data_IF_593693109194
#
_entry.id   IF_593693109194
#
_cell.length_a   1.000
_cell.length_b   1.000
_cell.length_c   1.000
_cell.angle_alpha   90.00
_cell.angle_beta   90.00
_cell.angle_gamma   90.00
#
_symmetry.space_group_name_H-M   'P 1'
#
loop_
_entity.id
_entity.type
_entity.pdbx_description
1 polymer ?
#
# COMPACT_ATOMS: atom_id res chain seq x y z
N UNK A 1 -4.30 -17.99 64.58
CA UNK A 1 -4.25 -17.34 63.35
C UNK A 1 -4.02 -18.15 61.57
N UNK A 2 -4.44 -18.68 61.09
CA UNK A 2 -4.59 -19.18 59.67
C UNK A 2 -3.62 -18.23 58.82
N UNK A 3 -2.61 -18.80 58.18
CA UNK A 3 -1.53 -18.37 56.90
C UNK A 3 -2.72 -17.94 55.93
N UNK A 4 -2.63 -16.51 55.38
CA UNK A 4 -3.48 -16.00 54.22
C UNK A 4 -2.94 -17.09 52.78
N UNK A 5 -3.95 -17.85 52.32
CA UNK A 5 -3.96 -18.36 51.16
C UNK A 5 -3.42 -17.70 50.39
N UNK A 6 -2.30 -17.67 49.47
CA UNK A 6 -1.93 -17.77 48.60
C UNK A 6 -2.56 -17.22 47.38
N UNK A 7 -2.72 -15.71 46.61
CA UNK A 7 -4.04 -15.89 45.97
C UNK A 7 -3.61 -16.80 44.70
N UNK A 8 -5.00 -16.81 44.33
CA UNK A 8 -5.17 -18.09 42.92
C UNK A 8 -4.61 -17.75 41.67
N UNK A 9 -3.32 -18.62 41.25
CA UNK A 9 -2.57 -18.25 40.05
C UNK A 9 -3.54 -17.40 39.02
N UNK A 10 -3.17 -16.61 38.24
CA UNK A 10 -4.32 -16.27 37.16
C UNK A 10 -4.59 -16.87 36.37
N UNK A 11 -6.05 -16.63 36.18
CA UNK A 11 -6.70 -18.09 35.27
C UNK A 11 -5.64 -17.39 33.76
N UNK A 12 -5.15 -18.35 33.03
CA UNK A 12 -4.99 -18.53 31.55
C UNK A 12 -5.23 -17.20 31.08
N UNK A 13 -5.49 -16.23 30.23
CA UNK A 13 -6.35 -15.67 29.97
C UNK A 13 -6.87 -16.25 28.23
N UNK A 14 -7.87 -16.51 28.77
CA UNK A 14 -8.56 -17.11 27.51
C UNK A 14 -8.76 -16.12 26.18
N UNK A 15 -7.84 -16.37 25.20
CA UNK A 15 -7.64 -15.75 24.00
C UNK A 15 -8.95 -15.31 23.99
N UNK A 16 -8.97 -13.27 23.34
CA UNK A 16 -10.38 -12.74 22.97
C UNK A 16 -10.78 -13.27 21.25
N UNK A 17 -9.44 -14.15 20.61
CA UNK A 17 -10.12 -13.76 19.37
C UNK A 17 -10.74 -14.95 19.04
N UNK A 18 -11.72 -15.45 18.27
CA UNK A 18 -12.45 -16.56 17.63
C UNK A 18 -12.18 -17.47 17.05
N UNK A 19 -12.44 -18.47 16.99
CA UNK A 19 -11.57 -19.70 16.86
C UNK A 19 -11.25 -19.75 14.86
N UNK A 20 -12.00 -18.66 13.58
CA UNK A 20 -11.18 -18.29 12.67
C UNK A 20 -10.59 -17.16 12.63
N UNK A 21 -10.14 -16.21 13.23
CA UNK A 21 -9.07 -15.57 13.39
C UNK A 21 -7.81 -15.99 13.86
N UNK A 22 -8.34 -17.11 15.37
CA UNK A 22 -6.79 -18.14 15.53
C UNK A 22 -6.76 -18.99 14.34
N UNK A 23 -7.37 -19.76 13.76
CA UNK A 23 -6.70 -20.54 12.72
C UNK A 23 -5.92 -20.01 11.51
N UNK A 24 -7.13 -18.62 11.27
CA UNK A 24 -6.39 -17.73 10.29
C UNK A 24 -4.89 -16.91 10.66
N UNK A 25 -4.69 -16.71 12.06
CA UNK A 25 -3.51 -16.15 12.48
C UNK A 25 -2.39 -17.29 12.27
N UNK A 26 -2.10 -18.47 12.92
CA UNK A 26 -1.73 -19.59 13.02
C UNK A 26 -1.65 -20.73 11.41
N UNK A 27 -2.50 -20.69 10.94
CA UNK A 27 -2.34 -21.60 9.27
C UNK A 27 -1.79 -20.35 8.08
N UNK A 28 -2.44 -19.07 8.19
CA UNK A 28 -2.68 -17.96 6.98
C UNK A 28 -1.14 -18.50 6.27
N UNK A 29 -0.04 -17.61 7.48
CA UNK A 29 1.32 -17.34 7.36
C UNK A 29 2.37 -18.94 6.83
N UNK A 30 1.84 -19.75 7.32
CA UNK A 30 2.25 -21.18 6.67
C UNK A 30 2.07 -21.17 5.14
N UNK A 31 0.60 -21.63 5.82
CA UNK A 31 -0.18 -21.58 3.89
C UNK A 31 0.70 -21.22 3.42
N UNK A 32 0.23 -19.19 2.74
CA UNK A 32 0.64 -18.60 2.48
C UNK A 32 2.07 -18.99 1.84
N UNK A 33 3.11 -19.08 2.57
CA UNK A 33 4.84 -20.11 2.24
C UNK A 33 4.87 -20.93 1.60
N UNK A 34 3.70 -21.97 1.83
CA UNK A 34 3.95 -23.48 1.31
C UNK A 34 3.27 -22.94 -0.50
N UNK A 35 1.92 -22.03 -0.36
CA UNK A 35 1.60 -22.03 -1.62
C UNK A 35 2.45 -20.73 -2.52
N UNK A 36 3.10 -20.22 -1.86
CA UNK A 36 4.26 -19.18 -2.93
C UNK A 36 5.30 -19.60 -2.86
N UNK A 37 6.22 -20.74 -2.11
CA UNK A 37 7.08 -21.72 -2.28
C UNK A 37 7.01 -22.70 -3.49
N UNK A 38 5.85 -23.15 -3.62
CA UNK A 38 5.27 -24.16 -4.91
C UNK A 38 5.17 -23.46 -6.32
N UNK A 39 5.18 -22.12 -6.26
CA UNK A 39 5.02 -20.79 -7.50
C UNK A 39 6.52 -20.02 -7.45
N UNK A 40 7.30 -19.62 -7.17
CA UNK A 40 8.54 -18.90 -6.61
C UNK A 40 9.47 -18.93 -5.24
N UNK A 41 10.34 -20.14 -4.71
CA UNK A 41 10.86 -20.56 -3.88
C UNK A 41 11.53 -19.23 -3.54
N UNK A 42 12.36 -18.16 -4.80
CA UNK A 42 12.90 -16.76 -4.20
C UNK A 42 11.94 -15.76 -3.40
N UNK A 43 10.47 -16.11 -3.80
CA UNK A 43 9.57 -15.06 -3.27
C UNK A 43 9.23 -15.61 -1.88
N UNK A 44 8.87 -17.01 -1.77
CA UNK A 44 9.13 -18.05 -0.31
C UNK A 44 9.71 -17.10 0.60
N UNK A 45 11.00 -17.47 -0.01
CA UNK A 45 12.35 -17.25 1.33
C UNK A 45 12.48 -15.63 1.64
N UNK A 46 12.00 -14.77 0.84
CA UNK A 46 11.93 -13.03 1.22
C UNK A 46 10.92 -12.83 2.13
N UNK A 47 9.44 -13.63 1.49
CA UNK A 47 8.04 -13.00 2.30
C UNK A 47 8.11 -13.22 3.31
N UNK A 48 8.63 -13.69 4.54
CA UNK A 48 8.50 -13.42 5.74
C UNK A 48 9.02 -11.62 6.26
N UNK A 49 10.20 -10.78 4.85
CA UNK A 49 10.67 -9.60 5.63
C UNK A 49 8.99 -8.68 5.22
N UNK A 50 8.28 -9.44 4.31
CA UNK A 50 6.92 -8.06 4.35
C UNK A 50 6.15 -8.03 5.85
N UNK A 51 6.05 -9.28 6.50
CA UNK A 51 5.99 -9.27 8.57
C UNK A 51 6.48 -8.04 9.47
N UNK A 52 7.28 -7.72 8.65
CA UNK A 52 8.79 -6.91 9.78
C UNK A 52 7.30 -5.32 10.07
N UNK A 53 7.25 -4.96 9.17
CA UNK A 53 5.99 -3.74 9.28
C UNK A 53 5.43 -3.97 10.38
N UNK A 54 4.42 -4.78 10.08
CA UNK A 54 3.43 -5.69 11.10
C UNK A 54 3.69 -5.57 12.21
N UNK A 55 5.05 -6.58 12.40
CA UNK A 55 5.14 -6.84 13.54
C UNK A 55 5.71 -5.73 14.41
N UNK A 56 6.00 -4.54 14.16
CA UNK A 56 6.49 -3.74 14.69
C UNK A 56 5.69 -2.59 15.09
N UNK A 57 4.81 -2.63 14.28
CA UNK A 57 3.06 -1.55 14.30
C UNK A 57 2.17 -2.54 15.31
N UNK A 58 2.48 -4.31 15.20
CA UNK A 58 1.69 -4.89 16.82
C UNK A 58 2.08 -4.55 17.92
N UNK A 59 3.58 -4.73 17.86
CA UNK A 59 4.34 -4.16 18.92
C UNK A 59 3.61 -2.87 19.39
N UNK A 60 3.69 -1.88 18.70
CA UNK A 60 3.24 -0.74 19.45
C UNK A 60 1.94 -0.48 19.88
N UNK A 61 1.10 -1.48 19.11
CA UNK A 61 -0.50 -1.72 19.35
C UNK A 61 0.14 -2.11 20.77
N UNK A 62 0.42 -3.14 21.00
CA UNK A 62 0.65 -4.32 22.28
C UNK A 62 0.72 -3.00 23.16
N UNK A 63 1.59 -2.18 23.25
CA UNK A 63 1.89 -0.98 24.55
C UNK A 63 0.69 0.17 24.15
N UNK A 64 -0.09 0.33 23.74
CA UNK A 64 -0.98 1.48 23.81
C UNK A 64 -2.07 1.26 24.89
N UNK A 65 -2.37 1.93 25.94
CA UNK A 65 -3.33 1.65 26.50
C UNK A 65 -4.85 1.05 26.00
N UNK A 66 -5.40 0.02 26.96
CA UNK A 66 -6.64 -0.83 26.18
C UNK A 66 -7.64 -0.18 26.21
N UNK A 67 -7.66 1.13 26.69
CA UNK A 67 -8.75 2.14 26.49
C UNK A 67 -9.30 2.99 25.32
N UNK A 68 -7.90 2.60 24.57
CA UNK A 68 -7.64 4.24 23.32
C UNK A 68 -7.42 3.30 22.17
N UNK A 69 -6.63 2.23 22.17
CA UNK A 69 -6.41 1.09 21.21
C UNK A 69 -7.73 0.72 20.54
N UNK A 70 -7.55 0.30 19.07
CA UNK A 70 -8.56 -0.54 18.25
C UNK A 70 -8.80 -2.43 18.97
N UNK A 71 -9.70 -3.15 18.85
CA UNK A 71 -9.32 -4.32 19.16
C UNK A 71 -8.92 -5.26 18.17
N UNK A 72 -7.79 -6.18 18.71
CA UNK A 72 -6.96 -6.62 17.73
C UNK A 72 -8.04 -7.47 16.61
N UNK A 73 -8.86 -8.27 16.76
CA UNK A 73 -9.72 -9.12 16.20
C UNK A 73 -10.12 -8.10 14.25
N UNK A 74 -10.87 -7.48 15.12
CA UNK A 74 -11.29 -6.65 13.67
C UNK A 74 -9.55 -5.89 12.83
N UNK A 75 -9.03 -5.56 13.83
CA UNK A 75 -7.52 -5.31 12.89
C UNK A 75 -7.39 -6.27 12.31
N UNK A 76 -7.40 -7.41 12.71
CA UNK A 76 -6.84 -8.69 11.64
C UNK A 76 -7.61 -8.89 10.34
N UNK A 77 -9.19 -9.17 10.83
CA UNK A 77 -9.77 -9.15 9.76
C UNK A 77 -9.61 -7.68 8.99
N UNK A 78 -9.39 -6.40 9.15
CA UNK A 78 -9.26 -5.46 8.22
C UNK A 78 -7.51 -5.45 7.21
N UNK A 79 -6.82 -6.09 7.83
CA UNK A 79 -5.47 -6.30 7.36
C UNK A 79 -6.23 -7.30 6.40
N UNK A 80 -6.52 -8.58 6.21
CA UNK A 80 -6.39 -9.65 5.19
C UNK A 80 -7.43 -9.33 3.83
N UNK A 81 -8.81 -8.14 4.63
CA UNK A 81 -10.13 -7.59 3.59
C UNK A 81 -9.42 -7.20 2.79
N UNK A 82 -8.56 -6.02 2.99
CA UNK A 82 -7.71 -5.05 2.42
C UNK A 82 -6.71 -5.21 1.49
N UNK A 83 -5.48 -6.81 1.89
CA UNK A 83 -4.98 -7.18 1.19
C UNK A 83 -5.45 -8.26 0.05
N UNK A 84 -6.89 -9.00 0.75
CA UNK A 84 -7.55 -9.62 -0.45
C UNK A 84 -8.52 -9.11 -1.18
N UNK A 85 -9.86 -9.00 -0.52
CA UNK A 85 -10.74 -8.52 -1.43
C UNK A 85 -11.08 -7.00 -1.87
N UNK A 86 -10.04 -6.16 -0.98
CA UNK A 86 -9.36 -5.21 -1.43
C UNK A 86 -8.43 -4.41 -2.71
N UNK A 87 -7.91 -5.45 -2.69
CA UNK A 87 -7.00 -5.64 -4.28
C UNK A 87 -7.42 -5.61 -4.86
N UNK A 88 -8.32 -6.61 -5.02
CA UNK A 88 -9.37 -7.66 -6.34
C UNK A 88 -10.30 -6.45 -6.82
N UNK A 89 -10.79 -5.46 -5.60
CA UNK A 89 -11.81 -4.39 -6.19
C UNK A 89 -11.27 -3.15 -6.48
N UNK A 90 -9.46 -2.95 -5.98
CA UNK A 90 -8.77 -2.07 -6.76
C UNK A 90 -8.91 -2.50 -8.13
N UNK A 91 -7.81 -3.70 -8.91
CA UNK A 91 -7.71 -4.13 -9.97
C UNK A 91 -8.73 -3.98 -10.95
N UNK A 92 -10.06 -4.65 -10.10
CA UNK A 92 -11.23 -4.53 -11.04
C UNK A 92 -11.69 -3.07 -11.69
N UNK A 93 -11.26 -2.49 -10.06
CA UNK A 93 -11.87 -1.08 -10.87
C UNK A 93 -10.76 -0.28 -12.00
N UNK A 94 -9.19 -0.11 -11.36
CA UNK A 94 -8.39 -0.01 -12.35
C UNK A 94 -8.83 -0.08 -13.75
N UNK A 95 -8.91 -1.80 -14.02
CA UNK A 95 -9.24 -2.64 -15.19
C UNK A 95 -10.65 -1.64 -16.02
N UNK A 96 -11.30 -1.31 -15.25
CA UNK A 96 -12.74 -0.72 -15.84
C UNK A 96 -12.43 0.96 -16.53
N UNK A 97 -11.80 1.97 -15.37
CA UNK A 97 -11.17 2.78 -15.63
C UNK A 97 -10.19 2.94 -17.16
N UNK A 98 -9.13 2.10 -16.82
CA UNK A 98 -8.58 2.08 -18.10
C UNK A 98 -8.82 1.67 -19.20
N UNK A 99 -10.04 0.96 -19.34
CA UNK A 99 -10.60 0.03 -20.56
C UNK A 99 -11.47 1.08 -21.26
N UNK A 100 -12.57 1.87 -20.50
CA UNK A 100 -13.10 3.59 -21.07
C UNK A 100 -12.14 4.34 -21.35
N UNK A 101 -11.09 4.45 -20.49
CA UNK A 101 -9.78 5.55 -20.86
C UNK A 101 -9.23 5.83 -22.42
N UNK A 102 -8.91 4.38 -22.33
CA UNK A 102 -7.70 4.26 -23.56
C UNK A 102 -8.57 4.38 -24.96
N UNK A 103 -9.89 4.17 -25.11
CA UNK A 103 -10.26 4.41 -26.66
C UNK A 103 -10.69 6.04 -26.68
N UNK A 104 -10.98 6.60 -25.70
CA UNK A 104 -10.95 8.16 -25.87
C UNK A 104 -9.66 8.57 -26.05
N UNK A 105 -8.35 8.16 -25.44
CA UNK A 105 -7.14 9.10 -25.46
C UNK A 105 -6.50 7.94 -26.87
N UNK A 106 -6.70 7.23 -27.27
CA UNK A 106 -6.45 6.90 -28.61
C UNK A 106 -7.37 6.73 -29.95
N UNK A 107 -8.13 7.39 -29.30
CA UNK A 107 -9.31 7.90 -31.03
C UNK A 107 -9.00 8.66 -31.94
N UNK A 108 -7.82 9.63 -32.10
CA UNK A 108 -7.46 9.73 -33.05
C UNK A 108 -6.78 8.79 -34.32
N UNK A 109 -6.10 7.42 -33.10
CA UNK A 109 -5.24 6.31 -33.96
C UNK A 109 -5.89 4.91 -33.53
N UNK A 110 -6.63 4.57 -33.63
CA UNK A 110 -7.09 3.22 -33.13
C UNK A 110 -5.45 1.98 -33.30
N UNK A 111 -4.92 2.06 -34.26
CA UNK A 111 -3.81 1.10 -34.36
C UNK A 111 -3.07 1.14 -34.03
N UNK A 112 -2.61 2.56 -33.13
CA UNK A 112 -1.57 2.97 -32.05
C UNK A 112 -1.86 2.19 -30.64
N UNK A 113 -3.59 2.41 -30.20
CA UNK A 113 -3.29 1.85 -28.73
C UNK A 113 -4.00 0.26 -28.77
N UNK A 114 -3.96 -0.47 -30.24
CA UNK A 114 -4.01 -2.01 -30.22
C UNK A 114 -2.32 -2.42 -29.60
N UNK A 115 -1.35 -2.06 -30.72
CA UNK A 115 0.00 -1.56 -30.26
C UNK A 115 0.37 -1.15 -28.72
N UNK A 116 -0.09 -0.72 -28.41
CA UNK A 116 -0.16 0.04 -26.67
C UNK A 116 -0.36 -0.85 -25.75
N UNK A 117 -1.24 -1.92 -25.87
CA UNK A 117 -2.04 -2.64 -25.08
C UNK A 117 -1.01 -3.82 -25.04
N UNK A 118 -0.50 -4.43 -26.07
CA UNK A 118 0.20 -5.13 -26.50
C UNK A 118 1.93 -5.01 -25.68
N UNK A 119 2.15 -3.82 -26.06
CA UNK A 119 3.40 -3.46 -25.00
C UNK A 119 3.45 -3.08 -23.81
N UNK A 120 2.66 -2.32 -23.47
CA UNK A 120 1.80 -2.15 -21.88
C UNK A 120 1.66 -3.91 -21.08
N UNK A 121 1.45 -4.59 -21.62
CA UNK A 121 1.17 -6.40 -21.00
C UNK A 121 2.43 -6.98 -20.78
N UNK A 122 3.67 -5.82 -21.52
CA UNK A 122 5.00 -7.05 -21.91
C UNK A 122 5.76 -6.74 -20.55
N UNK A 123 6.42 -7.32 -19.83
CA UNK A 123 7.27 -7.43 -18.19
C UNK A 123 8.34 -7.61 -18.39
N UNK A 124 8.86 -7.39 -19.99
CA UNK A 124 10.45 -7.83 -20.43
C UNK A 124 11.03 -7.41 -21.49
N UNK A 125 12.03 -6.51 -22.31
CA UNK A 125 12.20 -6.36 -23.30
C UNK A 125 14.01 -7.05 -23.70
N UNK A 126 13.79 -8.73 -23.02
CA UNK A 126 14.62 -9.27 -23.58
C UNK A 126 14.12 -9.88 -24.92
N UNK A 127 15.39 -10.41 -25.69
CA UNK A 127 15.33 -10.73 -26.92
C UNK A 127 14.12 -10.03 -27.73
N UNK A 128 13.96 -8.60 -27.97
CA UNK A 128 13.22 -7.77 -28.83
C UNK A 128 14.38 -7.27 -29.76
N UNK A 129 14.30 -7.10 -30.73
CA UNK A 129 15.11 -6.49 -32.00
C UNK A 129 15.03 -5.19 -31.58
N UNK A 130 15.80 -4.77 -32.53
CA UNK A 130 15.88 -2.99 -32.06
C UNK A 130 14.73 -2.19 -33.08
N UNK A 131 14.08 -2.92 -33.87
CA UNK A 131 13.15 -2.43 -34.75
C UNK A 131 11.51 -2.05 -33.64
N UNK A 132 11.75 -3.19 -32.87
CA UNK A 132 10.18 -3.40 -31.67
C UNK A 132 10.80 -2.74 -30.42
N UNK A 133 12.38 -2.10 -30.27
CA UNK A 133 12.63 -1.31 -29.55
C UNK A 133 12.14 -0.06 -29.67
N UNK A 134 12.95 0.12 -31.27
CA UNK A 134 12.12 1.50 -31.62
C UNK A 134 10.82 1.77 -31.67
N UNK A 135 9.73 1.00 -32.10
CA UNK A 135 8.33 1.06 -32.12
C UNK A 135 8.19 1.70 -30.75
N UNK A 136 8.44 0.45 -29.49
CA UNK A 136 8.53 0.72 -28.13
C UNK A 136 8.51 2.35 -27.47
N UNK A 137 9.85 2.31 -28.17
CA UNK A 137 10.36 3.86 -27.61
C UNK A 137 9.20 5.30 -28.06
N UNK A 138 9.13 5.05 -29.32
CA UNK A 138 7.83 5.91 -29.84
C UNK A 138 6.36 5.91 -29.53
N UNK A 139 6.22 5.05 -28.72
CA UNK A 139 5.19 4.50 -27.93
C UNK A 139 5.13 5.03 -26.97
N UNK A 140 5.88 4.86 -26.18
CA UNK A 140 6.43 5.53 -24.34
C UNK A 140 6.41 6.71 -24.79
N UNK A 141 7.16 7.94 -25.59
CA UNK A 141 7.26 9.08 -25.77
C UNK A 141 5.93 9.98 -25.72
N UNK A 142 4.83 8.98 -26.67
CA UNK A 142 3.54 9.75 -27.15
C UNK A 142 2.95 10.54 -26.26
N UNK A 143 2.43 11.38 -26.66
CA UNK A 143 1.66 12.03 -25.73
C UNK A 143 0.69 11.41 -25.41
N UNK A 144 -0.03 10.28 -25.39
CA UNK A 144 -0.99 9.39 -25.33
C UNK A 144 -0.67 8.44 -24.43
N UNK A 145 0.52 7.92 -24.15
CA UNK A 145 1.33 7.46 -23.41
C UNK A 145 1.15 7.89 -21.92
N UNK A 146 1.73 9.30 -21.37
CA UNK A 146 1.82 9.87 -20.72
C UNK A 146 0.02 10.78 -20.10
N UNK A 147 -0.31 10.63 -20.93
CA UNK A 147 -2.03 10.79 -20.67
C UNK A 147 -2.51 9.68 -19.78
N UNK A 148 -2.21 9.08 -20.19
CA UNK A 148 -3.09 7.31 -20.05
C UNK A 148 -2.29 6.92 -18.50
N UNK A 149 -1.01 7.25 -18.87
CA UNK A 149 -0.30 6.89 -17.75
C UNK A 149 -0.96 8.28 -16.11
N UNK A 150 -1.15 9.18 -16.41
CA UNK A 150 -1.64 9.89 -15.71
C UNK A 150 -3.04 9.44 -15.03
N UNK A 151 -4.02 9.13 -16.03
CA UNK A 151 -5.41 8.44 -15.70
C UNK A 151 -5.23 7.54 -15.20
N UNK A 152 -4.45 6.40 -15.45
CA UNK A 152 -4.11 5.20 -14.21
C UNK A 152 -3.62 5.58 -13.20
N UNK A 153 -2.41 6.09 -13.11
CA UNK A 153 -2.00 6.81 -11.67
C UNK A 153 -2.46 7.67 -10.89
N UNK A 154 -3.19 8.46 -11.01
CA UNK A 154 -4.06 9.65 -10.19
C UNK A 154 -5.19 9.04 -10.02
N UNK A 155 -5.33 8.57 -11.28
CA UNK A 155 -7.24 7.79 -10.88
C UNK A 155 -7.51 6.75 -10.56
N UNK A 156 -6.94 5.64 -11.23
CA UNK A 156 -6.65 4.11 -11.22
C UNK A 156 -6.31 4.13 -9.72
N UNK A 157 -5.01 3.75 -9.76
CA UNK A 157 -4.20 3.73 -7.95
C UNK A 157 -4.61 4.41 -7.11
N UNK A 158 -4.21 6.17 -7.68
CA UNK A 158 -4.32 6.39 -6.51
C UNK A 158 -5.43 7.26 -5.70
N UNK A 159 -6.40 7.66 -6.66
CA UNK A 159 -7.86 7.46 -6.07
C UNK A 159 -8.86 6.63 -5.53
N UNK A 160 -8.85 5.39 -6.22
CA UNK A 160 -9.09 4.26 -6.16
C UNK A 160 -8.61 3.54 -5.07
N UNK A 161 -7.42 3.67 -4.79
CA UNK A 161 -7.08 2.64 -3.70
C UNK A 161 -6.92 3.24 -2.31
N UNK A 162 -6.82 4.54 -2.24
CA UNK A 162 -6.98 5.59 -1.31
C UNK A 162 -8.11 5.76 -0.53
N UNK A 163 -9.12 5.85 -1.69
CA UNK A 163 -10.61 5.72 -1.30
C UNK A 163 -10.69 4.31 -0.46
N UNK A 164 -10.21 3.07 -0.69
CA UNK A 164 -10.54 2.04 -0.20
C UNK A 164 -9.39 1.79 0.82
N UNK A 165 -8.59 2.49 1.31
CA UNK A 165 -7.88 2.44 2.41
C UNK A 165 -8.35 3.34 3.57
N UNK A 166 -9.30 4.11 2.83
CA UNK A 166 -10.17 5.12 4.21
C UNK A 166 -11.78 3.96 4.31
N UNK A 167 -11.71 3.30 3.79
CA UNK A 167 -12.70 2.12 4.04
C UNK A 167 -12.87 2.06 6.18
N UNK A 168 -11.48 1.30 6.43
CA UNK A 168 -11.01 1.09 7.70
C UNK A 168 -11.47 2.12 8.72
N UNK A 169 -11.23 3.36 8.48
CA UNK A 169 -11.35 4.98 8.60
C UNK A 169 -12.78 5.15 9.32
N UNK A 170 -13.36 5.00 7.98
CA UNK A 170 -15.30 5.34 8.09
C UNK A 170 -15.28 3.70 9.06
N UNK A 171 -15.21 2.30 8.80
CA UNK A 171 -15.64 1.45 9.91
C UNK A 171 -15.57 1.86 11.57
N UNK A 172 -13.91 2.31 11.50
CA UNK A 172 -13.72 2.95 12.84
C UNK A 172 -14.58 3.71 13.70
N UNK A 173 -14.71 5.03 12.65
CA UNK A 173 -15.96 6.01 12.78
C UNK A 173 -17.22 5.62 13.21
N UNK A 174 -17.77 4.31 12.82
CA UNK A 174 -19.13 3.68 13.00
C UNK A 174 -18.71 2.93 14.78
N UNK A 175 -17.96 2.06 14.29
CA UNK A 175 -17.97 0.71 15.77
C UNK A 175 -16.71 1.44 16.91
N UNK A 176 -16.10 2.69 16.92
CA UNK A 176 -15.06 3.17 18.01
C UNK A 176 -15.31 4.47 18.09
N UNK A 177 -16.62 5.24 17.83
CA UNK A 177 -16.72 6.74 18.13
C UNK A 177 -16.00 7.53 18.81
N UNK A 178 -15.47 6.43 19.83
CA UNK A 178 -15.25 7.53 21.03
C UNK A 178 -13.74 7.81 21.60
N UNK A 179 -12.98 6.72 20.24
CA UNK A 179 -11.38 6.28 20.22
C UNK A 179 -10.85 6.69 18.98
N UNK A 180 -10.35 8.12 18.95
CA UNK A 180 -9.61 8.95 18.26
C UNK A 180 -8.44 7.98 17.65
N UNK A 181 -7.49 7.35 18.37
CA UNK A 181 -6.11 6.21 18.13
C UNK A 181 -6.97 4.86 17.17
N UNK A 182 -8.15 4.98 18.05
CA UNK A 182 -8.55 3.75 16.75
C UNK A 182 -8.57 3.71 15.26
N UNK A 183 -9.35 5.04 14.73
CA UNK A 183 -9.26 5.37 13.42
C UNK A 183 -7.66 4.80 12.61
N UNK A 184 -6.91 5.74 13.44
CA UNK A 184 -4.93 4.76 13.49
C UNK A 184 -4.61 3.95 13.07
N UNK A 185 -5.12 3.29 14.14
CA UNK A 185 -4.91 1.54 13.91
C UNK A 185 -5.35 0.90 13.23
N UNK A 186 -6.42 1.09 12.61
CA UNK A 186 -7.19 0.29 11.16
C UNK A 186 -6.88 1.35 10.28
N UNK A 187 -6.37 2.07 10.54
CA UNK A 187 -6.07 2.80 8.41
C UNK A 187 -4.57 2.21 8.51
N UNK A 188 -3.65 1.97 9.72
CA UNK A 188 -2.63 1.05 9.83
C UNK A 188 -2.74 -0.19 9.17
N UNK A 189 -3.54 -1.24 9.77
CA UNK A 189 -3.85 -2.68 9.83
C UNK A 189 -4.57 -2.81 8.45
N UNK A 190 -5.25 -1.53 7.43
CA UNK A 190 -5.56 -1.86 5.98
C UNK A 190 -4.61 -1.67 4.82
N UNK A 191 -3.58 -0.31 5.63
CA UNK A 191 -2.47 -0.34 4.20
C UNK A 191 -1.41 -1.24 4.80
N UNK A 192 -1.40 -1.95 6.04
CA UNK A 192 -0.39 -2.97 5.97
C UNK A 192 -0.61 -4.39 5.19
N UNK A 193 -2.33 -4.44 4.98
CA UNK A 193 -2.86 -5.73 4.63
C UNK A 193 -2.61 -5.65 2.72
N UNK A 194 -2.77 -4.05 2.56
CA UNK A 194 -2.76 -3.52 1.09
C UNK A 194 -1.54 -3.95 0.47
N UNK A 195 -0.26 -3.56 1.57
CA UNK A 195 1.12 -3.62 0.90
C UNK A 195 1.80 -4.57 0.97
N UNK A 196 1.50 -5.34 1.81
CA UNK A 196 1.85 -6.63 2.44
C UNK A 196 1.42 -7.53 0.67
N UNK A 197 0.24 -7.51 0.23
CA UNK A 197 -0.01 -8.33 -1.01
C UNK A 197 0.46 -7.79 -2.09
N UNK A 198 0.42 -6.28 -1.91
CA UNK A 198 1.19 -5.66 -3.53
C UNK A 198 2.79 -6.32 -3.29
N UNK A 199 3.93 -6.15 -1.90
CA UNK A 199 4.62 -6.41 -2.41
C UNK A 199 4.99 -8.03 -2.50
N UNK A 200 4.43 -9.06 -2.40
CA UNK A 200 4.19 -10.13 -2.98
C UNK A 200 4.42 -10.40 -3.99
N UNK A 201 3.45 -9.13 -4.79
CA UNK A 201 3.00 -9.51 -6.18
C UNK A 201 4.44 -9.03 -6.96
N UNK A 202 4.82 -7.66 -6.19
CA UNK A 202 6.18 -7.27 -6.98
C UNK A 202 7.47 -7.94 -6.56
N UNK A 203 7.76 -8.74 -5.57
CA UNK A 203 8.25 -9.62 -5.85
C UNK A 203 8.64 -11.07 -6.89
N UNK A 204 7.06 -11.33 -7.13
CA UNK A 204 6.51 -12.78 -7.95
C UNK A 204 7.05 -11.92 -8.82
N UNK A 205 6.73 -11.24 -9.31
CA UNK A 205 6.86 -10.44 -10.75
C UNK A 205 8.43 -10.29 -11.09
N UNK A 206 9.81 -9.82 -9.47
CA UNK A 206 10.47 -9.37 -10.56
C UNK A 206 11.66 -11.37 -10.06
N UNK A 207 11.03 -12.31 -9.71
CA UNK A 207 11.57 -13.61 -9.69
C UNK A 207 12.70 -13.90 -10.65
N UNK A 208 12.40 -13.31 -11.88
CA UNK A 208 13.68 -13.79 -12.63
C UNK A 208 14.75 -12.55 -12.91
N UNK A 209 14.61 -11.19 -11.93
CA UNK A 209 15.75 -10.87 -12.31
C UNK A 209 17.51 -11.04 -11.00
N UNK A 210 18.08 -10.49 -11.85
CA UNK A 210 19.34 -10.78 -11.34
C UNK A 210 19.52 -10.41 -9.53
N UNK A 211 19.88 -11.10 -8.79
CA UNK A 211 19.72 -11.06 -6.97
C UNK A 211 19.88 -9.13 -6.56
N UNK A 212 21.03 -8.63 -7.28
CA UNK A 212 21.78 -7.44 -7.26
C UNK A 212 19.45 -6.49 -7.23
N UNK A 213 18.68 -6.36 -8.17
CA UNK A 213 17.84 -5.71 -8.44
C UNK A 213 16.94 -6.07 -7.92
N UNK A 214 16.47 -7.76 -7.75
CA UNK A 214 15.40 -8.75 -6.91
C UNK A 214 15.66 -7.84 -5.49
N UNK A 215 17.10 -7.79 -4.87
CA UNK A 215 17.05 -7.02 -3.45
C UNK A 215 16.84 -5.73 -3.61
N UNK A 216 17.06 -5.06 -4.73
CA UNK A 216 16.56 -3.79 -4.84
C UNK A 216 15.19 -3.16 -4.56
N UNK A 217 14.59 -4.22 -5.73
CA UNK A 217 12.79 -4.13 -5.80
C UNK A 217 12.35 -4.60 -4.10
N UNK A 218 12.78 -5.51 -3.67
CA UNK A 218 12.28 -5.96 -2.65
C UNK A 218 12.74 -5.03 -1.52
N UNK A 219 13.91 -4.23 -1.18
CA UNK A 219 14.19 -2.22 -0.67
C UNK A 219 13.63 -1.63 -0.67
N UNK A 220 12.92 -0.93 -1.89
CA UNK A 220 11.69 -0.38 -2.54
C UNK A 220 10.69 -0.79 -2.05
N UNK A 221 10.23 -1.60 -1.95
CA UNK A 221 9.11 -1.72 -2.06
C UNK A 221 8.37 -2.06 -0.42
N UNK A 222 9.80 -3.13 0.08
CA UNK A 222 9.75 -3.01 1.99
C UNK A 222 9.54 -1.49 2.82
N UNK A 223 10.38 -0.72 2.24
CA UNK A 223 11.08 0.26 2.94
C UNK A 223 10.16 1.51 2.61
N UNK A 224 10.38 2.05 1.19
CA UNK A 224 9.68 2.99 0.49
C UNK A 224 8.30 2.79 0.42
N UNK A 225 7.87 1.47 -0.07
CA UNK A 225 6.69 1.44 -0.71
C UNK A 225 5.69 1.19 0.68
N UNK A 226 5.87 0.66 1.42
CA UNK A 226 5.43 0.04 2.89
C UNK A 226 5.05 1.28 3.79
N UNK A 227 6.46 2.31 3.90
CA UNK A 227 6.51 3.38 4.27
C UNK A 227 5.44 4.22 4.03
N UNK A 228 5.38 4.36 2.63
CA UNK A 228 3.80 5.32 1.76
C UNK A 228 2.84 5.10 2.37
N UNK A 229 2.84 3.91 1.77
CA UNK A 229 1.41 3.34 2.09
C UNK A 229 0.99 3.67 3.61
N UNK A 230 1.79 3.54 4.49
CA UNK A 230 1.17 3.65 6.03
C UNK A 230 1.00 4.49 6.31
N UNK A 231 2.01 5.59 5.73
CA UNK A 231 2.34 6.86 5.62
C UNK A 231 0.65 8.07 5.60
N UNK A 232 0.32 7.48 4.26
CA UNK A 232 -0.60 7.80 3.98
C UNK A 232 -1.99 7.54 4.62
N UNK A 233 -2.11 6.60 4.26
CA UNK A 233 -3.20 6.19 5.48
C UNK A 233 -3.26 6.56 6.43
N UNK A 234 -2.29 6.81 7.94
CA UNK A 234 -1.47 7.68 9.07
C UNK A 234 -2.60 9.24 8.97
N UNK A 235 -1.57 10.04 7.63
CA UNK A 235 -2.17 11.00 7.44
C UNK A 235 -3.60 11.11 7.38
N UNK A 236 -4.16 10.05 6.81
CA UNK A 236 -5.54 10.36 5.88
C UNK A 236 -6.48 9.97 7.30
N UNK A 237 -6.41 9.26 8.31
CA UNK A 237 -6.53 8.72 9.79
C UNK A 237 -6.68 9.97 10.61
N UNK A 238 -5.49 10.47 10.83
CA UNK A 238 -5.23 12.09 11.63
C UNK A 238 -6.90 13.09 11.23
N UNK A 239 -6.06 13.84 9.18
CA UNK A 239 -7.19 14.49 9.23
C UNK A 239 -8.56 14.15 9.17
N UNK A 240 -8.91 12.90 9.31
CA UNK A 240 -10.26 12.24 9.63
C UNK A 240 -10.48 12.78 10.83
N UNK A 241 -9.48 12.21 12.08
CA UNK A 241 -9.65 12.71 13.56
C UNK A 241 -9.96 13.86 14.03
N UNK A 242 -9.10 15.06 13.44
CA UNK A 242 -9.54 16.27 13.20
C UNK A 242 -11.24 16.44 13.07
N UNK A 243 -11.77 16.16 11.50
CA UNK A 243 -12.55 16.43 11.93
C UNK A 243 -13.83 15.81 12.61
N UNK A 244 -14.02 14.84 12.77
CA UNK A 244 -14.20 14.18 13.57
C UNK A 244 -14.69 14.18 15.53
N UNK A 245 -13.42 14.41 15.60
CA UNK A 245 -13.48 14.69 17.45
C UNK A 245 -13.31 16.26 17.65
N UNK A 246 -12.57 17.01 16.57
CA UNK A 246 -12.79 18.23 16.46
C UNK A 246 -13.69 19.18 16.17
N UNK A 247 -14.46 18.79 15.30
CA UNK A 247 -15.86 20.04 14.33
C UNK A 247 -15.05 20.31 13.44
N UNK A 248 -13.63 20.55 12.86
CA UNK A 248 -13.22 20.85 11.98
C UNK A 248 -13.91 20.88 10.89
N UNK A 249 -13.99 21.97 10.35
CA UNK A 249 -14.81 21.75 8.75
C UNK A 249 -13.88 21.37 7.17
N UNK A 250 -13.15 20.00 7.60
CA UNK A 250 -12.62 19.13 6.60
C UNK A 250 -13.47 18.42 5.83
N UNK A 251 -13.55 18.62 4.28
CA UNK A 251 -14.50 17.55 3.49
C UNK A 251 -13.77 16.65 3.55
N UNK A 252 -14.51 15.52 2.69
CA UNK A 252 -13.66 14.00 2.52
C UNK A 252 -12.49 14.29 1.65
N UNK A 253 -12.96 15.15 0.78
CA UNK A 253 -11.51 15.46 -0.37
C UNK A 253 -10.21 16.37 0.80
N UNK A 254 -10.69 17.02 1.72
CA UNK A 254 -9.82 17.26 2.74
C UNK A 254 -8.80 16.40 3.26
N UNK A 255 -9.31 15.50 3.44
CA UNK A 255 -9.47 13.85 4.22
C UNK A 255 -8.21 13.30 3.62
N UNK A 256 -8.51 12.46 2.30
CA UNK A 256 -7.94 11.62 1.09
C UNK A 256 -7.13 12.41 0.13
N UNK A 257 -7.48 13.39 0.06
CA UNK A 257 -6.62 14.13 -1.45
C UNK A 257 -4.90 14.30 -1.10
N UNK A 258 -4.27 14.11 -0.29
CA UNK A 258 -3.08 14.45 -0.42
C UNK A 258 -2.37 13.38 -0.22
N UNK A 259 -3.32 12.11 -0.04
CA UNK A 259 -2.56 10.48 0.11
C UNK A 259 -2.52 10.04 -1.49
N UNK A 260 -3.94 10.20 -2.14
CA UNK A 260 -4.22 10.44 -3.87
C UNK A 260 -3.02 11.22 -4.48
N UNK A 261 -2.68 12.12 -3.72
CA UNK A 261 -1.33 12.72 -4.82
C UNK A 261 -0.63 12.37 -4.64
N UNK A 262 0.21 12.26 -3.32
CA UNK A 262 0.92 11.18 -3.05
C UNK A 262 1.03 9.76 -3.64
N UNK A 263 0.26 9.16 -3.85
CA UNK A 263 -0.03 7.75 -4.28
C UNK A 263 0.26 7.98 -5.59
N UNK A 264 -0.88 8.41 -6.18
CA UNK A 264 -0.63 8.66 -8.14
C UNK A 264 0.60 9.38 -8.44
N UNK A 265 1.48 10.45 -7.82
CA UNK A 265 2.63 10.96 -7.84
C UNK A 265 3.47 10.11 -8.20
N UNK A 266 3.99 9.39 -7.22
CA UNK A 266 4.54 8.30 -6.99
C UNK A 266 4.91 7.31 -7.99
N UNK A 267 3.82 6.34 -8.42
CA UNK A 267 3.07 5.27 -9.39
C UNK A 267 3.59 6.34 -10.67
N UNK A 268 2.86 7.22 -11.15
CA UNK A 268 3.37 8.35 -12.18
C UNK A 268 4.89 8.54 -11.97
N UNK A 269 6.01 9.04 -11.27
CA UNK A 269 7.34 9.48 -11.27
C UNK A 269 7.98 7.88 -11.73
N UNK A 270 7.42 6.53 -10.75
CA UNK A 270 8.16 5.24 -11.36
C UNK A 270 7.38 4.96 -12.76
N UNK A 271 7.08 4.94 -13.51
CA UNK A 271 6.71 4.62 -15.18
C UNK A 271 7.02 5.49 -15.81
N UNK A 272 7.31 7.16 -15.51
CA UNK A 272 8.04 8.09 -15.98
C UNK A 272 9.27 7.84 -15.95
N UNK A 273 9.49 7.18 -15.08
CA UNK A 273 11.53 6.63 -15.38
C UNK A 273 11.69 5.63 -16.58
N UNK A 274 10.63 4.75 -16.38
CA UNK A 274 10.31 4.12 -17.17
C UNK A 274 10.21 4.20 -18.22
N UNK A 275 9.31 5.24 -18.58
CA UNK A 275 9.32 5.64 -20.47
C UNK A 275 10.30 6.04 -20.49
N UNK A 276 11.05 7.06 -19.94
CA UNK A 276 12.30 7.57 -20.05
C UNK A 276 13.24 6.92 -20.99
N UNK A 277 13.39 5.43 -20.33
CA UNK A 277 13.95 4.15 -21.28
C UNK A 277 13.52 3.78 -22.44
N UNK A 278 12.43 4.26 -22.83
CA UNK A 278 11.77 3.41 -23.84
C UNK A 278 10.48 2.70 -23.97
N UNK A 279 10.37 2.58 -22.41
CA UNK A 279 9.55 0.98 -21.78
C UNK A 279 8.02 1.80 -21.86
N UNK A 280 6.84 0.87 -22.38
CA UNK A 280 5.59 1.05 -22.41
C UNK A 280 4.86 0.11 -21.14
N UNK A 281 4.22 0.68 -20.19
CA UNK A 281 4.42 -0.06 -18.88
C UNK A 281 5.08 0.23 -18.02
N UNK A 282 5.53 -0.67 -16.90
CA UNK A 282 6.06 -0.83 -15.60
C UNK A 282 6.94 -1.87 -16.58
N UNK A 283 7.72 -1.41 -16.93
CA UNK A 283 9.36 -2.25 -16.51
C UNK A 283 10.39 -1.46 -15.56
N UNK A 284 10.90 -2.21 -14.85
CA UNK A 284 11.83 -1.09 -13.86
C UNK A 284 13.18 -0.82 -14.96
N UNK A 285 13.46 0.48 -14.39
CA UNK A 285 14.39 1.27 -15.02
C UNK A 285 15.74 0.60 -14.91
N UNK A 286 16.96 0.12 -15.79
CA UNK A 286 18.19 -0.35 -16.07
C UNK A 286 19.39 0.48 -15.69
N UNK A 287 18.98 1.79 -16.14
CA UNK A 287 20.35 2.91 -15.89
C UNK A 287 20.27 3.67 -14.71
N UNK A 288 21.78 3.74 -14.56
CA UNK A 288 21.84 3.61 -12.78
C UNK A 288 21.63 5.19 -12.22
N UNK A 289 21.35 6.13 -13.23
CA UNK A 289 21.34 7.65 -13.20
C UNK A 289 19.57 7.49 -12.89
N UNK A 290 19.18 6.77 -13.79
CA UNK A 290 17.05 7.35 -13.38
C UNK A 290 16.81 6.43 -12.72
N UNK A 291 17.40 5.63 -12.32
CA UNK A 291 16.95 4.48 -10.73
C UNK A 291 17.61 5.71 -9.51
N UNK A 292 18.94 5.98 -9.27
CA UNK A 292 19.16 6.57 -8.75
C UNK A 292 18.09 7.79 -8.11
N UNK A 293 17.90 9.06 -9.05
CA UNK A 293 16.72 9.66 -9.29
C UNK A 293 15.59 9.18 -8.76
N UNK A 294 14.92 8.18 -9.46
CA UNK A 294 13.52 7.77 -8.71
C UNK A 294 13.56 7.28 -7.00
N UNK A 295 14.75 6.64 -6.85
CA UNK A 295 14.89 6.17 -5.18
C UNK A 295 15.06 7.95 -4.51
N UNK A 296 16.14 8.83 -4.87
CA UNK A 296 16.09 10.07 -4.86
C UNK A 296 14.58 10.62 -4.37
N UNK A 297 13.71 10.74 -5.31
CA UNK A 297 12.35 11.46 -5.15
C UNK A 297 11.36 10.26 -4.55
N UNK A 298 11.57 9.28 -4.53
CA UNK A 298 10.73 8.40 -3.47
C UNK A 298 11.01 8.42 -1.95
N UNK A 299 12.69 8.91 -1.33
CA UNK A 299 13.10 8.92 -0.05
C UNK A 299 12.35 10.46 0.01
N UNK A 300 12.18 11.22 -0.38
CA UNK A 300 11.48 12.83 -0.55
C UNK A 300 10.21 12.69 -0.59
N UNK A 301 9.46 12.25 -1.25
CA UNK A 301 7.75 12.14 -1.17
C UNK A 301 8.19 11.01 0.50
N UNK A 302 8.15 10.19 1.04
CA UNK A 302 8.25 9.59 2.23
C UNK A 302 9.28 10.57 3.04
N UNK A 303 9.95 11.40 2.93
CA UNK A 303 10.21 12.47 4.03
C UNK A 303 9.03 13.86 4.45
N UNK A 304 8.39 13.62 2.84
CA UNK A 304 7.33 14.77 3.47
C UNK A 304 6.24 14.61 3.86
N UNK A 305 5.09 13.05 3.46
CA UNK A 305 4.22 12.46 4.12
C UNK A 305 4.76 12.20 5.72
N UNK A 306 5.98 11.92 6.01
CA UNK A 306 6.20 11.95 7.41
C UNK A 306 6.39 13.20 8.04
N UNK A 307 7.24 14.25 7.55
CA UNK A 307 6.56 15.40 7.87
C UNK A 307 5.74 16.17 8.41
N UNK A 308 4.51 15.92 7.07
CA UNK A 308 3.04 16.14 7.72
C UNK A 308 2.14 15.43 8.77
N UNK A 309 2.55 14.19 9.03
CA UNK A 309 1.97 13.42 10.05
C UNK A 309 2.46 13.74 10.96
N UNK A 310 3.60 14.44 11.01
CA UNK A 310 4.36 15.04 12.44
C UNK A 310 3.51 16.68 12.75
N UNK A 311 3.36 16.88 11.68
CA UNK A 311 2.74 18.52 12.02
C UNK A 311 1.49 17.96 12.57
N UNK A 312 0.55 17.10 11.74
CA UNK A 312 -0.98 16.93 12.08
C UNK A 312 -1.06 16.09 13.74
N UNK A 313 0.02 14.85 14.02
CA UNK A 313 -0.11 14.27 15.18
C UNK A 313 0.34 15.26 15.83
N UNK A 314 1.18 16.17 15.93
CA UNK A 314 1.72 17.19 17.27
C UNK A 314 0.54 18.38 17.56
N UNK A 315 -0.07 18.21 16.73
CA UNK A 315 -1.66 19.45 16.57
C UNK A 315 -2.60 18.30 17.65
N UNK A 316 -2.97 17.06 17.39
CA UNK A 316 -3.67 16.49 18.39
C UNK A 316 -3.12 15.93 19.35
N UNK A 317 -1.87 15.67 19.66
CA UNK A 317 -1.08 15.67 21.37
C UNK A 317 -1.23 16.54 22.51
N UNK A 318 -1.51 18.31 21.65
CA UNK A 318 -1.38 19.33 22.34
C UNK A 318 -2.51 19.52 23.27
N UNK A 319 -3.84 19.00 22.15
CA UNK A 319 -5.52 18.98 22.05
C UNK A 319 -6.02 17.97 22.71
N UNK A 320 -5.48 16.91 22.59
CA UNK A 320 -6.28 15.78 23.08
C UNK A 320 -5.94 15.07 24.50
N UNK A 321 -4.44 15.40 24.98
CA UNK A 321 -4.10 14.58 26.08
C UNK A 321 -3.77 13.30 25.61
N UNK A 322 -3.41 12.99 24.48
CA UNK A 322 -3.13 11.52 24.08
C UNK A 322 -1.74 10.92 24.74
N UNK A 323 -1.17 11.91 25.36
CA UNK A 323 0.13 11.14 26.08
C UNK A 323 0.18 11.79 27.76
N UNK A 324 -0.55 11.37 28.23
CA UNK A 324 -0.28 11.15 29.44
C UNK A 324 -0.71 9.94 30.45
#
# INVERSE_FOLDING_TARGET
>A
MSKPQPPPPPLPQKTTLSLSTRLLTYLGPPSLLLLTFSISPQTALLSPLTLIPSTIFYRQWKHSPPSQRADLEPLIWTFVSAGTLGLAIVAAAQMAIVSIASPLIFRSNPGLKDEFWVEFQRHSIEGLNAEVLGRRARIAASWQNWVFNGVLFFVGAGLVEEVLKYIPVVYARRCQEKKARAYVDYAIAGALGFGFVEALGFMYGSRNEAWSRFLLIVFERMVLGQTGHVGSAVLTALRAVRRDFRGEKIGIWGVIWPAVMFHGLWDFVAVSASALEGNVGWIHPKGTGLTVGLIGMAIGMVGTILWQIKKEWKVLERELKLVR
#
